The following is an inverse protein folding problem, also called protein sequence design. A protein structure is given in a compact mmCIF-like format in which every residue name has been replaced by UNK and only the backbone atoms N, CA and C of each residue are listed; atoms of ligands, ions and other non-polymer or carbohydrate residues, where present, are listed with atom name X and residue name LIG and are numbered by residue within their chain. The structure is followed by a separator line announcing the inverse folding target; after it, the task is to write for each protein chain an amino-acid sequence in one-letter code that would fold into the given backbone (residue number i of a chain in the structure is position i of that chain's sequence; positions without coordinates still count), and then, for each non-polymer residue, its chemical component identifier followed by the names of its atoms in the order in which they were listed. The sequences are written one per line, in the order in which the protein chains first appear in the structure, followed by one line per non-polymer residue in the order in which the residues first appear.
data_IF_644213058041
#
_entry.id   IF_644213058041
#
_cell.length_a   1.000
_cell.length_b   1.000
_cell.length_c   1.000
_cell.angle_alpha   90.00
_cell.angle_beta   90.00
_cell.angle_gamma   90.00
#
_symmetry.space_group_name_H-M   'P 1'
#
loop_
_entity.id
_entity.type
_entity.pdbx_description
1 polymer ?
#
# COMPACT_ATOMS: atom_id res chain seq x y z
N UNK A 1 -2.11 -30.05 -11.81
CA UNK A 1 -2.28 -28.93 -13.04
C UNK A 1 -1.27 -28.80 -13.98
N UNK A 2 -2.00 -28.99 -14.99
CA UNK A 2 -0.80 -28.40 -16.46
C UNK A 2 -1.22 -27.01 -16.29
N UNK A 3 0.00 -26.30 -16.89
CA UNK A 3 -0.28 -24.95 -17.61
C UNK A 3 -0.65 -24.85 -18.75
N UNK A 4 -2.06 -24.42 -18.66
CA UNK A 4 -2.65 -24.30 -20.24
C UNK A 4 -1.73 -23.24 -21.29
N UNK A 5 -1.21 -23.74 -22.29
CA UNK A 5 -0.79 -22.85 -22.90
C UNK A 5 -2.03 -21.86 -23.99
N UNK A 6 -3.20 -21.54 -23.75
CA UNK A 6 -3.74 -21.05 -24.13
C UNK A 6 -3.96 -19.86 -22.71
N UNK A 7 -3.63 -18.90 -23.28
CA UNK A 7 -3.68 -17.89 -23.07
C UNK A 7 -4.76 -17.05 -22.72
N UNK A 8 -5.94 -17.43 -23.61
CA UNK A 8 -7.29 -16.54 -23.59
C UNK A 8 -7.94 -17.22 -22.71
N UNK A 9 -8.19 -18.60 -22.60
CA UNK A 9 -8.34 -19.17 -21.22
C UNK A 9 -7.66 -19.36 -20.16
N UNK A 10 -6.93 -18.61 -19.83
CA UNK A 10 -5.73 -18.19 -19.01
C UNK A 10 -6.98 -16.98 -18.48
N UNK A 11 -6.88 -15.86 -19.18
CA UNK A 11 -7.48 -15.11 -18.82
C UNK A 11 -8.80 -14.91 -18.53
N UNK A 12 -9.39 -15.60 -18.85
CA UNK A 12 -10.75 -15.59 -18.92
C UNK A 12 -11.22 -16.58 -17.67
N UNK A 13 -10.13 -17.13 -17.10
CA UNK A 13 -10.33 -18.25 -16.12
C UNK A 13 -10.11 -17.16 -14.75
N UNK A 14 -9.35 -16.26 -15.12
CA UNK A 14 -8.59 -15.48 -14.26
C UNK A 14 -9.49 -14.11 -13.46
N UNK A 15 -10.22 -13.93 -15.22
CA UNK A 15 -11.28 -12.52 -14.93
C UNK A 15 -12.49 -13.06 -14.43
N UNK A 16 -12.59 -14.28 -14.32
CA UNK A 16 -14.27 -15.01 -13.41
C UNK A 16 -13.89 -14.92 -12.22
N UNK A 17 -12.79 -15.77 -11.64
CA UNK A 17 -11.97 -15.67 -10.89
C UNK A 17 -12.07 -14.33 -9.71
N UNK A 18 -11.58 -13.42 -10.55
CA UNK A 18 -11.68 -12.29 -9.98
C UNK A 18 -12.83 -11.60 -9.58
N UNK A 19 -13.94 -11.67 -10.71
CA UNK A 19 -15.58 -11.49 -10.69
C UNK A 19 -15.92 -12.05 -9.35
N UNK A 20 -15.81 -12.93 -8.76
CA UNK A 20 -16.20 -13.93 -8.40
C UNK A 20 -15.84 -13.89 -6.49
N UNK A 21 -14.92 -12.91 -6.82
CA UNK A 21 -13.59 -13.09 -5.29
C UNK A 21 -14.31 -11.71 -4.56
N UNK A 22 -14.45 -11.96 -3.35
CA UNK A 22 -14.59 -11.30 -2.31
C UNK A 22 -13.22 -11.08 -1.61
N UNK A 23 -12.42 -11.50 -1.92
CA UNK A 23 -10.77 -11.20 -0.89
C UNK A 23 -10.18 -10.39 -2.19
N UNK A 24 -9.72 -9.16 -1.39
CA UNK A 24 -8.60 -8.01 -2.53
C UNK A 24 -7.86 -8.67 -2.87
N UNK A 25 -6.97 -8.96 -1.06
CA UNK A 25 -5.32 -9.10 -1.05
C UNK A 25 -5.06 -10.40 -2.33
N UNK A 26 -5.48 -11.58 -2.52
CA UNK A 26 -5.52 -12.62 -3.14
C UNK A 26 -5.27 -11.81 -4.67
N UNK A 27 -6.42 -11.36 -5.28
CA UNK A 27 -6.39 -10.67 -6.68
C UNK A 27 -5.48 -9.69 -6.79
N UNK A 28 -5.19 -9.21 -5.91
CA UNK A 28 -4.13 -7.85 -6.59
C UNK A 28 -2.61 -8.75 -6.64
N UNK A 29 -2.45 -9.97 -5.87
CA UNK A 29 -1.14 -10.02 -5.66
C UNK A 29 -0.80 -11.17 -6.50
N UNK A 30 -1.82 -12.03 -7.39
CA UNK A 30 -2.07 -12.52 -8.22
C UNK A 30 -1.39 -11.67 -9.88
N UNK A 31 -2.52 -10.25 -10.09
CA UNK A 31 -2.15 -9.39 -11.18
C UNK A 31 -1.16 -9.17 -10.81
N UNK A 32 -0.57 -8.65 -9.74
CA UNK A 32 0.65 -8.38 -9.67
C UNK A 32 2.23 -9.32 -9.96
N UNK A 33 1.87 -9.99 -9.54
CA UNK A 33 2.92 -11.39 -10.16
C UNK A 33 3.04 -11.39 -11.52
N UNK A 34 1.90 -11.89 -12.10
CA UNK A 34 1.43 -11.51 -13.74
C UNK A 34 2.56 -10.92 -13.97
N UNK A 35 2.02 -9.31 -13.79
CA UNK A 35 2.97 -7.98 -14.38
C UNK A 35 4.50 -8.08 -14.15
N UNK A 36 4.76 -8.20 -12.99
CA UNK A 36 5.95 -8.37 -12.83
C UNK A 36 6.56 -9.54 -13.82
N UNK A 37 6.24 -11.18 -14.48
CA UNK A 37 6.99 -11.55 -15.33
C UNK A 37 6.83 -10.97 -16.70
N UNK A 38 5.93 -10.98 -17.19
CA UNK A 38 5.40 -10.31 -18.29
C UNK A 38 6.73 -9.49 -18.43
N UNK A 39 6.66 -8.06 -17.77
CA UNK A 39 8.28 -7.23 -17.53
C UNK A 39 9.60 -7.53 -17.92
N UNK A 40 9.88 -8.85 -17.18
CA UNK A 40 10.98 -9.33 -16.66
C UNK A 40 11.44 -10.28 -18.19
N UNK A 41 10.07 -11.19 -18.94
CA UNK A 41 10.16 -12.46 -19.63
C UNK A 41 9.94 -11.64 -21.15
N UNK A 42 9.78 -10.51 -21.47
CA UNK A 42 9.59 -10.37 -22.66
C UNK A 42 8.38 -10.42 -23.48
N UNK A 43 7.23 -10.61 -22.61
CA UNK A 43 5.80 -10.73 -23.09
C UNK A 43 5.47 -12.66 -23.66
N UNK A 44 6.50 -13.64 -22.56
CA UNK A 44 6.39 -14.85 -22.61
C UNK A 44 4.69 -15.40 -21.35
N UNK A 45 4.47 -14.73 -20.93
CA UNK A 45 3.28 -14.67 -19.70
C UNK A 45 2.67 -15.51 -20.19
N UNK A 46 1.61 -16.41 -19.00
CA UNK A 46 0.61 -16.94 -19.38
C UNK A 46 -0.44 -16.20 -19.67
N UNK A 47 -1.03 -15.15 -20.11
CA UNK A 47 -1.98 -14.05 -20.13
C UNK A 47 -0.81 -13.30 -21.75
N UNK A 48 -1.94 -12.24 -22.55
CA UNK A 48 -1.45 -11.32 -23.16
C UNK A 48 -1.38 -10.44 -22.64
N UNK A 49 -0.57 -9.59 -22.62
CA UNK A 49 -0.44 -7.90 -22.20
C UNK A 49 -1.73 -7.34 -22.22
N UNK A 50 -2.87 -7.15 -23.29
CA UNK A 50 -3.58 -6.64 -23.35
C UNK A 50 -4.98 -7.14 -22.95
N UNK A 51 -4.99 -8.21 -22.10
CA UNK A 51 -5.92 -8.72 -21.62
C UNK A 51 -5.46 -8.75 -20.01
N UNK A 52 -3.65 -8.24 -19.87
CA UNK A 52 -3.46 -8.40 -18.21
C UNK A 52 -3.68 -6.65 -17.98
N UNK A 53 -3.84 -6.09 -18.76
CA UNK A 53 -4.19 -4.48 -18.84
C UNK A 53 -5.87 -4.33 -18.02
N UNK A 54 -6.87 -5.65 -18.95
CA UNK A 54 -8.15 -5.46 -18.19
C UNK A 54 -7.94 -6.32 -16.75
N UNK A 55 -7.21 -7.07 -16.58
CA UNK A 55 -6.69 -7.37 -15.55
C UNK A 55 -6.77 -6.61 -14.21
N UNK A 56 -6.02 -5.47 -14.45
CA UNK A 56 -5.08 -4.22 -13.60
C UNK A 56 -6.61 -3.96 -13.85
N UNK A 57 -7.28 -3.09 -14.75
CA UNK A 57 -8.90 -2.50 -14.71
C UNK A 57 -9.38 -3.17 -13.48
N UNK A 58 -9.91 -4.12 -13.97
CA UNK A 58 -10.72 -5.05 -12.91
C UNK A 58 -10.27 -5.05 -11.22
N UNK A 59 -9.21 -5.08 -10.98
CA UNK A 59 -8.25 -4.67 -9.98
C UNK A 59 -8.57 -3.46 -9.72
N UNK A 60 -8.43 -2.45 -10.31
CA UNK A 60 -8.79 -1.18 -9.82
C UNK A 60 -10.18 -0.83 -9.08
N UNK A 61 -10.75 -1.66 -9.93
CA UNK A 61 -12.69 -1.49 -9.81
C UNK A 61 -12.77 -2.28 -8.28
N UNK A 62 -12.38 -3.59 -8.21
CA UNK A 62 -12.27 -3.92 -6.53
C UNK A 62 -11.88 -3.50 -5.65
N UNK A 63 -10.43 -2.66 -6.19
CA UNK A 63 -10.25 -1.56 -4.88
C UNK A 63 -11.14 -0.09 -4.11
N UNK A 64 -12.10 -0.05 -5.58
CA UNK A 64 -12.63 1.54 -5.16
C UNK A 64 -14.06 0.98 -4.46
N UNK A 65 -14.72 -0.75 -5.19
CA UNK A 65 -15.61 -1.04 -4.19
C UNK A 65 -15.23 -1.46 -2.71
N UNK A 66 -14.02 -1.78 -2.41
CA UNK A 66 -13.20 -2.04 -0.80
C UNK A 66 -12.92 -0.98 -0.56
N UNK A 67 -13.18 0.53 -0.66
CA UNK A 67 -12.38 1.33 0.01
C UNK A 67 -12.73 1.90 1.41
N UNK A 68 -13.97 1.55 2.06
CA UNK A 68 -13.84 1.55 3.13
C UNK A 68 -12.98 0.37 4.42
N UNK A 69 -12.66 -0.54 3.76
CA UNK A 69 -11.85 -1.64 4.75
C UNK A 69 -10.61 -1.89 3.96
N UNK A 70 -10.30 -1.30 3.59
CA UNK A 70 -8.36 -0.88 1.94
C UNK A 70 -7.32 -0.88 3.39
N UNK A 71 -7.94 0.28 4.23
CA UNK A 71 -7.07 1.06 5.63
C UNK A 71 -6.48 -0.34 6.24
N UNK A 72 -7.38 -1.19 6.48
CA UNK A 72 -7.43 -2.52 7.44
C UNK A 72 -6.04 -3.55 6.57
N UNK A 73 -6.18 -3.53 5.23
CA UNK A 73 -5.61 -4.79 4.13
C UNK A 73 -3.77 -4.44 4.75
N UNK A 74 -3.20 -5.68 4.89
CA UNK A 74 -2.24 -6.21 5.41
C UNK A 74 -1.10 -5.89 4.07
N UNK A 75 -1.80 -5.55 3.13
CA UNK A 75 -1.02 -5.87 1.74
C UNK A 75 -1.64 -4.14 0.99
N UNK A 76 -1.75 -3.23 2.39
CA UNK A 76 -2.61 -1.42 2.01
C UNK A 76 -1.14 -0.96 1.11
N UNK A 77 0.14 -0.61 1.25
CA UNK A 77 1.25 0.04 0.71
C UNK A 77 0.89 -0.76 -0.76
N UNK A 78 1.35 -2.04 -1.22
CA UNK A 78 1.57 -2.73 -1.88
C UNK A 78 0.48 -2.14 -3.23
N UNK A 79 -1.14 -2.30 -2.46
CA UNK A 79 -2.03 -2.00 -2.96
C UNK A 79 -2.40 -0.21 -4.26
N UNK A 80 -1.82 0.37 -2.89
CA UNK A 80 -1.84 1.54 -2.94
C UNK A 80 -1.08 2.35 -4.35
N UNK A 81 0.41 1.21 -3.89
CA UNK A 81 1.08 1.80 -5.04
C UNK A 81 0.72 0.62 -6.48
N UNK A 82 -0.13 -0.06 -6.74
CA UNK A 82 -0.52 -1.18 -7.58
C UNK A 82 -2.04 -0.03 -8.27
N UNK A 83 -2.46 0.42 -7.12
CA UNK A 83 -4.10 1.38 -7.85
C UNK A 83 -3.03 2.19 -8.53
N UNK A 84 -1.85 3.45 -8.05
CA UNK A 84 -1.37 4.06 -8.47
C UNK A 84 -0.89 4.03 -9.85
N UNK A 85 -0.52 2.79 -9.95
CA UNK A 85 -0.03 2.56 -11.26
C UNK A 85 -0.61 1.83 -12.19
N UNK A 86 -2.07 1.27 -12.24
CA UNK A 86 -2.88 0.86 -12.79
C UNK A 86 -4.45 1.51 -13.13
N UNK A 87 -4.33 2.20 -12.04
CA UNK A 87 -5.69 3.01 -12.23
C UNK A 87 -5.02 4.95 -11.89
N UNK A 88 -5.73 5.87 -11.76
CA UNK A 88 -5.62 7.16 -11.58
C UNK A 88 -5.01 7.54 -10.23
N UNK A 89 -3.51 8.35 -10.38
CA UNK A 89 -3.14 8.74 -9.17
C UNK A 89 -3.75 9.37 -8.15
N UNK A 90 -4.53 10.32 -8.84
CA UNK A 90 -5.61 11.21 -8.40
C UNK A 90 -6.50 10.43 -7.40
N UNK A 91 -6.86 9.64 -7.73
CA UNK A 91 -7.97 8.96 -6.72
C UNK A 91 -7.16 8.40 -5.48
N UNK A 92 -6.10 8.15 -5.70
CA UNK A 92 -5.41 7.59 -4.53
C UNK A 92 -4.69 8.56 -3.16
N UNK A 93 -4.93 9.77 -3.85
CA UNK A 93 -4.42 10.88 -2.65
C UNK A 93 -5.35 11.69 -2.64
N UNK A 94 -6.79 11.61 -3.13
CA UNK A 94 -7.67 12.00 -2.75
C UNK A 94 -8.68 10.90 -1.40
N UNK A 95 -8.52 9.63 -1.91
CA UNK A 95 -8.79 8.59 -0.99
C UNK A 95 -7.84 9.24 0.43
N UNK A 96 -6.53 9.08 0.51
CA UNK A 96 -5.90 9.17 1.56
C UNK A 96 -6.02 10.45 2.26
N UNK A 97 -5.91 11.30 1.79
CA UNK A 97 -6.68 12.81 2.16
C UNK A 97 -7.81 12.47 3.06
N UNK A 98 -9.17 11.74 2.63
CA UNK A 98 -10.53 11.88 3.56
C UNK A 98 -9.67 10.54 4.51
N UNK A 99 -9.29 10.03 3.72
CA UNK A 99 -8.55 9.33 5.27
C UNK A 99 -8.08 9.91 6.20
N UNK A 100 -6.92 11.18 5.93
CA UNK A 100 -6.27 11.67 6.72
C UNK A 100 -7.30 12.61 7.64
N UNK A 101 -8.21 13.13 6.81
CA UNK A 101 -9.12 14.33 7.57
C UNK A 101 -9.98 14.05 8.82
N UNK A 102 -9.74 12.73 9.15
CA UNK A 102 -10.60 11.86 10.61
C UNK A 102 -9.31 11.29 11.24
N UNK A 103 -8.93 12.28 12.50
CA UNK A 103 -8.41 11.96 13.17
C UNK A 103 -8.00 10.46 13.76
N UNK A 104 -8.63 9.50 14.04
CA UNK A 104 -8.92 7.70 13.88
C UNK A 104 -8.13 7.40 13.01
N UNK A 105 -8.57 7.36 12.02
CA UNK A 105 -8.30 7.46 10.43
C UNK A 105 -6.92 7.59 10.12
N UNK A 106 -6.43 8.88 10.20
CA UNK A 106 -5.02 9.09 10.36
C UNK A 106 -3.73 8.50 11.34
N UNK A 107 -4.46 7.95 12.25
CA UNK A 107 -3.53 7.20 13.25
C UNK A 107 -3.56 5.75 12.87
N UNK A 108 -4.45 5.27 12.12
CA UNK A 108 -4.58 4.05 11.66
C UNK A 108 -3.88 3.93 10.12
N UNK A 109 -3.99 5.37 9.18
CA UNK A 109 -3.15 5.49 8.40
C UNK A 109 -1.69 5.21 8.46
N UNK A 110 -1.23 5.85 9.80
CA UNK A 110 0.25 6.01 10.51
C UNK A 110 0.52 4.59 10.35
N UNK A 111 -0.30 3.88 11.26
CA UNK A 111 0.26 2.26 11.51
C UNK A 111 0.42 1.85 10.29
N UNK A 112 -0.12 2.04 9.15
CA UNK A 112 -0.07 1.06 8.13
C UNK A 112 1.63 1.48 7.41
N UNK A 113 2.02 2.58 7.99
CA UNK A 113 4.15 2.77 7.56
C UNK A 113 4.01 2.66 8.78
N UNK A 114 4.44 2.14 9.55
CA UNK A 114 5.50 1.40 10.79
C UNK A 114 5.68 -0.08 10.18
N UNK A 115 7.16 -0.16 10.12
CA UNK A 115 7.50 -1.38 10.13
C UNK A 115 8.89 -1.61 10.82
N UNK A 116 9.44 -2.84 10.50
CA UNK A 116 10.62 -3.29 11.28
C UNK A 116 12.24 -3.04 10.11
N UNK A 117 13.03 -2.37 10.73
CA UNK A 117 14.24 -2.36 9.97
C UNK A 117 14.99 -2.91 10.94
N UNK A 118 16.01 -3.61 9.96
CA UNK A 118 17.16 -4.64 10.47
C UNK A 118 18.56 -4.04 10.71
N UNK A 119 19.45 -4.31 11.64
CA UNK A 119 20.69 -3.56 11.62
C UNK A 119 21.40 -4.78 11.71
N UNK A 120 22.43 -5.27 10.85
CA UNK A 120 23.27 -6.49 10.62
C UNK A 120 24.33 -5.98 11.91
N UNK A 121 24.94 -6.59 12.77
CA UNK A 121 26.40 -6.06 13.57
C UNK A 121 27.16 -7.38 13.43
N UNK A 122 28.21 -7.35 13.89
CA UNK A 122 28.71 -8.67 13.52
C UNK A 122 28.65 -10.08 14.28
N UNK A 123 27.73 -9.80 15.06
CA UNK A 123 27.08 -10.92 16.06
C UNK A 123 25.96 -10.84 16.79
N UNK A 124 25.41 -9.81 16.06
CA UNK A 124 23.30 -10.04 16.09
C UNK A 124 22.93 -8.95 15.42
N UNK A 125 21.34 -9.70 15.30
CA UNK A 125 20.25 -8.87 14.36
C UNK A 125 19.23 -8.28 15.34
N UNK A 126 19.52 -6.87 15.11
CA UNK A 126 18.87 -5.90 16.02
C UNK A 126 17.48 -5.62 14.97
N UNK A 127 16.32 -6.29 15.75
CA UNK A 127 15.11 -5.27 15.03
C UNK A 127 14.53 -4.53 15.57
N UNK A 128 14.35 -3.09 14.65
CA UNK A 128 14.01 -1.78 15.17
C UNK A 128 12.93 -1.08 14.72
N UNK A 129 11.78 -0.56 15.44
CA UNK A 129 10.54 -0.18 14.91
C UNK A 129 10.67 1.07 14.36
N UNK A 130 10.43 1.05 12.98
CA UNK A 130 10.89 2.38 12.26
C UNK A 130 9.41 2.51 11.48
N UNK A 131 9.38 4.21 11.18
CA UNK A 131 8.41 4.74 9.99
C UNK A 131 9.20 4.73 9.00
N UNK A 132 8.29 3.91 7.92
CA UNK A 132 8.36 4.23 6.48
C UNK A 132 8.31 5.58 5.53
N UNK A 133 9.37 6.48 6.38
CA UNK A 133 8.65 7.87 5.78
C UNK A 133 8.97 8.26 4.32
N UNK A 134 10.00 7.72 3.45
CA UNK A 134 10.23 7.14 1.77
C UNK A 134 8.99 6.63 1.41
N UNK A 135 8.66 5.96 1.90
CA UNK A 135 7.30 5.35 1.57
C UNK A 135 6.06 6.09 1.26
N UNK A 136 6.17 6.74 2.45
CA UNK A 136 5.08 7.38 3.07
C UNK A 136 4.86 8.63 2.36
N UNK A 137 5.81 9.53 1.94
CA UNK A 137 5.77 10.77 1.36
C UNK A 137 5.53 10.04 -0.35
N UNK A 138 5.90 9.32 -0.69
CA UNK A 138 4.65 8.97 -2.32
C UNK A 138 3.39 9.40 -2.26
N UNK A 139 2.58 9.00 -1.80
CA UNK A 139 1.55 9.18 -1.63
C UNK A 139 0.69 10.23 -0.79
N UNK A 140 1.67 10.93 0.14
CA UNK A 140 0.94 12.43 0.95
C UNK A 140 1.80 13.39 1.45
N UNK A 141 1.66 14.76 1.40
CA UNK A 141 1.97 15.64 1.97
C UNK A 141 2.70 15.84 3.19
N UNK A 142 3.54 15.92 3.77
CA UNK A 142 4.37 15.15 5.35
C UNK A 142 3.92 16.31 6.39
N UNK A 143 4.30 17.78 5.36
CA UNK A 143 3.80 18.87 6.38
C UNK A 143 2.70 19.03 7.04
N UNK A 144 1.61 18.08 5.77
CA UNK A 144 0.11 18.32 6.31
C UNK A 144 0.04 17.28 7.18
N UNK A 145 0.63 16.54 6.78
CA UNK A 145 -0.24 15.08 7.44
C UNK A 145 0.72 15.81 8.95
N UNK A 146 1.56 16.31 9.25
CA UNK A 146 2.30 16.76 10.63
C UNK A 146 1.53 17.70 11.36
N UNK A 147 1.04 18.76 10.43
CA UNK A 147 0.34 19.69 11.09
C UNK A 147 -1.34 18.95 11.52
N UNK A 148 -1.84 17.85 10.59
CA UNK A 148 -2.85 16.92 11.47
C UNK A 148 -2.45 16.42 12.37
N UNK A 149 -1.37 15.89 12.41
CA UNK A 149 -0.37 14.92 13.34
C UNK A 149 -0.78 15.84 14.96
N UNK A 150 -0.41 16.76 14.82
CA UNK A 150 0.06 17.63 16.01
C UNK A 150 -1.55 18.24 16.70
N UNK A 151 -2.25 18.70 15.44
CA UNK A 151 -3.67 18.91 16.09
C UNK A 151 -4.72 17.92 16.69
N UNK A 152 -3.99 16.53 17.25
CA UNK A 152 -5.05 15.26 17.71
C UNK A 152 -4.89 15.85 18.91
N UNK A 153 -6.09 15.83 19.53
CA UNK A 153 -6.00 16.38 20.95
C UNK A 153 -6.50 14.84 21.56
N UNK A 154 -5.28 14.51 22.77
CA UNK A 154 -5.49 13.46 23.58
C UNK A 154 -6.88 13.05 24.26
N UNK A 155 -7.86 14.74 24.54
CA UNK A 155 -8.76 14.07 25.61
C UNK A 155 -10.07 13.91 24.63
N UNK A 156 -10.18 13.76 23.45
CA UNK A 156 -11.16 13.28 22.17
C UNK A 156 -10.56 11.99 21.46
N UNK A 157 -9.57 11.54 21.76
CA UNK A 157 -9.31 10.30 21.22
C UNK A 157 -8.23 9.30 22.36
N UNK A 158 -8.58 8.48 22.64
CA UNK A 158 -8.01 7.41 23.03
C UNK A 158 -7.06 6.51 22.37
N UNK A 159 -5.87 6.64 22.27
CA UNK A 159 -4.72 6.38 21.46
C UNK A 159 -4.32 5.29 22.26
N UNK A 160 -4.27 4.05 21.33
CA UNK A 160 -4.25 2.91 22.11
C UNK A 160 -2.30 2.41 21.74
N UNK A 161 -1.59 1.57 22.30
CA UNK A 161 -0.19 1.89 22.31
C UNK A 161 0.41 1.23 21.09
N UNK A 162 -0.26 0.96 19.90
CA UNK A 162 0.15 0.80 18.77
C UNK A 162 0.23 2.27 18.24
N UNK A 163 -0.92 2.92 18.21
CA UNK A 163 -1.11 4.49 17.96
C UNK A 163 -0.30 5.40 17.99
N UNK A 164 0.03 5.59 19.82
CA UNK A 164 1.21 6.14 20.18
C UNK A 164 2.59 6.28 19.69
N UNK A 165 2.52 4.74 19.44
CA UNK A 165 4.13 4.28 19.27
C UNK A 165 4.24 4.78 17.65
N UNK A 166 3.20 4.45 16.60
CA UNK A 166 3.37 5.34 15.08
C UNK A 166 3.12 6.67 15.32
N UNK A 167 2.48 7.28 15.55
CA UNK A 167 2.74 8.93 15.79
C UNK A 167 4.49 9.24 16.09
N UNK A 168 4.84 8.68 17.22
CA UNK A 168 6.18 8.71 18.36
C UNK A 168 7.47 8.62 16.73
N UNK A 169 7.13 7.20 16.19
CA UNK A 169 7.83 6.81 15.21
C UNK A 169 8.16 7.90 13.66
N UNK A 170 6.99 8.46 13.39
CA UNK A 170 6.53 9.24 12.04
C UNK A 170 7.62 10.72 12.85
N UNK A 171 7.06 11.26 14.16
CA UNK A 171 8.03 12.27 14.58
C UNK A 171 9.32 11.95 14.44
N UNK A 172 9.84 11.09 14.67
CA UNK A 172 11.65 10.73 14.99
C UNK A 172 11.58 10.78 13.82
N UNK A 173 11.23 10.24 12.38
CA UNK A 173 11.54 9.67 10.97
C UNK A 173 11.48 10.93 10.49
N UNK A 174 10.56 11.81 10.80
CA UNK A 174 10.29 13.34 9.82
C UNK A 174 11.32 14.23 10.56
N UNK A 175 11.51 14.10 11.68
CA UNK A 175 12.89 15.19 12.57
C UNK A 175 13.97 14.63 11.69
N UNK A 176 14.55 13.33 11.59
CA UNK A 176 15.43 13.08 11.19
C UNK A 176 15.92 13.32 9.57
N UNK A 177 14.79 13.03 8.81
CA UNK A 177 14.85 13.47 7.35
C UNK A 177 15.03 15.34 7.46
N UNK A 178 14.24 16.06 8.25
CA UNK A 178 15.06 17.11 8.09
C UNK A 178 15.92 17.93 8.06
N UNK A 179 16.94 17.43 9.15
CA UNK A 179 18.28 17.03 9.67
C UNK A 179 19.02 16.61 8.38
N UNK A 180 19.03 15.82 7.79
CA UNK A 180 20.08 15.35 6.79
C UNK A 180 19.48 15.95 5.38
N UNK A 181 18.59 16.77 5.02
CA UNK A 181 18.38 17.62 4.32
C UNK A 181 19.07 18.80 4.45
N UNK A 182 19.31 19.44 5.43
CA UNK A 182 19.81 20.54 6.04
C UNK A 182 21.55 20.79 6.22
N UNK A 183 22.17 19.62 5.74
CA UNK A 183 23.52 19.13 5.81
C UNK A 183 24.23 19.15 4.11
#
# INVERSE_FOLDING_TARGET
MKRSNDKKSNYLTLRDAILNSEGLNAVIYTVNVLSINDKNERNSGPIENENLILLQELCVVKIKENLNTLIQSRLFIDILYRWKEWGNPVDVQEYLKEISDNSENLIVLLCQFTGISRILSDHMQTRIPVFQLKVFKDFVDIEEIDFKVNAINPQEIVLDEKGSKAISLFKIAKNKFVSETRT
#
